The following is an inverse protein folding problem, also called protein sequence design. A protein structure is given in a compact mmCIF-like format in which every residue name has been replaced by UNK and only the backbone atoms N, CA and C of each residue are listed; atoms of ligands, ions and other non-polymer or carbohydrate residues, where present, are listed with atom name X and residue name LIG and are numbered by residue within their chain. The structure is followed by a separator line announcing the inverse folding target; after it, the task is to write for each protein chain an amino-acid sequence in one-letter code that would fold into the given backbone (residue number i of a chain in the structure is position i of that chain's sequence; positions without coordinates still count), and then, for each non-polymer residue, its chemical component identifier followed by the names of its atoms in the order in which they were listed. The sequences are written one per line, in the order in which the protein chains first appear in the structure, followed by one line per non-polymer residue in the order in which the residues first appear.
data_IF_658577823943
#
_entry.id   IF_658577823943
#
_cell.length_a   1.000
_cell.length_b   1.000
_cell.length_c   1.000
_cell.angle_alpha   90.00
_cell.angle_beta   90.00
_cell.angle_gamma   90.00
#
_symmetry.space_group_name_H-M   'P 1'
#
loop_
_entity.id
_entity.type
_entity.pdbx_description
1 polymer ?
#
# COMPACT_ATOMS: atom_id res chain seq x y z
N UNK A 1 -16.73 37.00 -0.50
CA UNK A 1 -17.28 35.59 -1.54
C UNK A 1 -18.57 35.46 -1.94
N UNK A 2 -18.15 35.59 -3.35
CA UNK A 2 -19.84 35.87 -3.57
C UNK A 2 -20.33 34.35 -3.80
N UNK A 3 -21.45 34.53 -3.86
CA UNK A 3 -22.66 33.32 -4.29
C UNK A 3 -21.99 32.30 -5.48
N UNK A 4 -21.23 33.33 -6.48
CA UNK A 4 -20.70 32.70 -7.97
C UNK A 4 -19.72 31.82 -7.65
N UNK A 5 -18.90 32.26 -6.77
CA UNK A 5 -17.25 31.70 -6.42
C UNK A 5 -17.09 30.52 -5.80
N UNK A 6 -18.85 30.39 -4.64
CA UNK A 6 -18.49 28.99 -3.97
C UNK A 6 -19.67 27.77 -5.11
N UNK A 7 -20.47 28.31 -6.02
CA UNK A 7 -21.23 27.48 -7.00
C UNK A 7 -19.96 26.99 -8.40
N UNK A 8 -18.50 27.98 -8.70
CA UNK A 8 -17.95 27.19 -9.39
C UNK A 8 -16.87 26.42 -9.06
N UNK A 9 -16.63 26.59 -7.43
CA UNK A 9 -15.71 25.73 -6.89
C UNK A 9 -16.14 24.39 -6.77
N UNK A 10 -17.54 24.52 -6.35
CA UNK A 10 -18.25 23.42 -6.26
C UNK A 10 -18.10 22.11 -7.96
N UNK A 11 -18.59 23.01 -8.51
CA UNK A 11 -18.84 22.32 -10.02
C UNK A 11 -17.51 21.74 -10.75
N UNK A 12 -16.04 22.36 -10.20
CA UNK A 12 -14.98 21.84 -10.28
C UNK A 12 -14.87 20.83 -9.38
N UNK A 13 -15.21 20.30 -8.58
CA UNK A 13 -15.30 19.52 -7.21
C UNK A 13 -15.58 18.28 -8.08
N UNK A 14 -17.22 18.84 -8.61
CA UNK A 14 -17.86 17.46 -8.86
C UNK A 14 -17.60 16.91 -10.32
N UNK A 15 -16.98 17.77 -11.09
CA UNK A 15 -16.19 17.50 -12.52
C UNK A 15 -15.27 16.53 -12.37
N UNK A 16 -13.99 17.00 -11.47
CA UNK A 16 -12.96 16.07 -11.03
C UNK A 16 -13.52 14.82 -10.55
N UNK A 17 -13.85 14.45 -9.97
CA UNK A 17 -15.00 13.46 -9.00
C UNK A 17 -16.01 12.71 -10.13
N UNK A 18 -16.09 13.05 -11.23
CA UNK A 18 -17.00 12.57 -12.08
C UNK A 18 -15.77 11.63 -13.39
N UNK A 19 -14.86 12.53 -13.23
CA UNK A 19 -14.17 11.99 -14.41
C UNK A 19 -13.04 10.84 -13.58
N UNK A 20 -12.83 11.12 -12.29
CA UNK A 20 -12.10 10.12 -11.84
C UNK A 20 -13.02 9.20 -12.01
N UNK A 21 -13.92 8.81 -11.16
CA UNK A 21 -14.82 7.41 -11.66
C UNK A 21 -15.28 7.08 -12.47
N UNK A 22 -15.35 7.44 -13.98
CA UNK A 22 -15.17 7.16 -15.45
C UNK A 22 -14.15 6.51 -15.47
N UNK A 23 -12.79 7.13 -14.97
CA UNK A 23 -11.60 6.67 -15.45
C UNK A 23 -11.61 5.10 -14.53
N UNK A 24 -12.16 5.55 -13.34
CA UNK A 24 -11.74 4.24 -12.47
C UNK A 24 -12.55 3.20 -12.91
N UNK A 25 -13.43 3.58 -13.70
CA UNK A 25 -14.56 1.84 -14.02
C UNK A 25 -14.13 1.31 -15.48
N UNK A 26 -13.38 2.64 -16.25
CA UNK A 26 -12.87 2.02 -17.69
C UNK A 26 -11.51 0.90 -17.13
N UNK A 27 -10.89 1.32 -16.33
CA UNK A 27 -10.06 0.96 -15.82
C UNK A 27 -10.21 -0.40 -15.21
N UNK A 28 -10.93 -0.63 -13.88
CA UNK A 28 -11.86 -1.61 -13.77
C UNK A 28 -12.50 -2.78 -14.56
N UNK A 29 -12.82 -2.02 -15.49
CA UNK A 29 -13.17 -2.97 -17.17
C UNK A 29 -12.09 -3.63 -17.70
N UNK A 30 -10.92 -2.77 -17.95
CA UNK A 30 -9.92 -3.23 -18.67
C UNK A 30 -9.65 -4.75 -18.40
N UNK A 31 -9.27 -4.33 -17.10
CA UNK A 31 -8.71 -5.86 -16.04
C UNK A 31 -9.44 -7.03 -16.19
N UNK A 32 -10.38 -6.91 -16.81
CA UNK A 32 -11.95 -7.62 -16.59
C UNK A 32 -11.34 -8.94 -18.17
N UNK A 33 -10.46 -7.89 -19.32
CA UNK A 33 -11.08 -8.35 -20.24
C UNK A 33 -9.34 -8.60 -20.60
N UNK A 34 -8.17 -7.14 -20.53
CA UNK A 34 -7.03 -7.59 -20.64
C UNK A 34 -6.15 -8.58 -19.94
N UNK A 35 -5.53 -9.23 -20.52
CA UNK A 35 -4.41 -10.10 -20.05
C UNK A 35 -3.11 -9.14 -19.25
N UNK A 36 -2.68 -9.51 -18.21
CA UNK A 36 -1.25 -8.94 -17.83
C UNK A 36 -0.13 -9.13 -18.89
N UNK A 37 0.69 -7.88 -19.25
CA UNK A 37 1.77 -8.27 -19.38
C UNK A 37 3.17 -8.19 -18.95
N UNK A 38 3.00 -7.74 -17.77
CA UNK A 38 4.44 -8.18 -16.48
C UNK A 38 5.40 -6.47 -17.61
N UNK A 39 5.11 -5.73 -18.24
CA UNK A 39 5.96 -4.31 -18.39
C UNK A 39 7.16 -5.22 -19.90
N UNK A 40 6.89 -6.70 -20.10
CA UNK A 40 7.78 -7.23 -21.25
C UNK A 40 7.45 -6.84 -22.47
N UNK A 41 6.80 -5.63 -22.96
CA UNK A 41 6.17 -5.70 -24.23
C UNK A 41 6.58 -4.21 -24.67
N UNK A 42 7.83 -4.10 -25.32
CA UNK A 42 8.21 -2.60 -25.26
C UNK A 42 7.45 -1.84 -26.22
N UNK A 43 6.86 -2.54 -27.17
CA UNK A 43 5.88 -1.99 -28.21
C UNK A 43 4.28 -1.61 -27.61
N UNK A 44 3.93 -1.98 -26.87
CA UNK A 44 2.39 -1.51 -25.45
C UNK A 44 3.42 -0.50 -25.21
N UNK A 45 4.45 0.20 -24.83
CA UNK A 45 4.52 0.63 -23.76
C UNK A 45 4.71 2.01 -24.82
N UNK A 46 5.63 1.88 -25.78
CA UNK A 46 5.82 2.80 -27.18
C UNK A 46 4.23 3.41 -27.73
N UNK A 47 3.39 2.31 -27.69
CA UNK A 47 2.15 2.78 -28.57
C UNK A 47 1.29 3.79 -27.43
N UNK A 48 1.18 3.47 -26.26
CA UNK A 48 1.09 4.05 -24.96
C UNK A 48 1.18 5.35 -25.07
N UNK A 49 2.90 5.78 -24.85
CA UNK A 49 2.71 6.90 -24.86
C UNK A 49 2.75 7.73 -26.30
N UNK A 50 3.16 6.95 -26.97
CA UNK A 50 2.52 8.13 -28.47
C UNK A 50 0.70 8.57 -28.30
N UNK A 51 0.34 7.55 -27.82
CA UNK A 51 -1.29 8.11 -27.96
C UNK A 51 -1.56 8.51 -26.71
N UNK A 52 -0.90 8.33 -25.46
CA UNK A 52 -1.17 9.92 -24.52
C UNK A 52 -0.04 10.59 -25.21
N UNK A 53 0.71 10.95 -25.33
CA UNK A 53 1.42 12.62 -25.77
C UNK A 53 0.19 13.28 -26.65
N UNK A 54 -0.42 12.24 -27.68
CA UNK A 54 -1.65 13.02 -28.78
C UNK A 54 -2.78 13.47 -27.90
N UNK A 55 -3.02 13.15 -26.89
CA UNK A 55 -4.37 12.79 -26.06
C UNK A 55 -4.08 14.50 -25.62
N UNK A 56 -2.50 14.57 -24.85
CA UNK A 56 -2.17 15.64 -23.95
C UNK A 56 -2.48 16.88 -24.91
N UNK A 57 -1.93 16.49 -25.94
CA UNK A 57 -2.27 17.65 -26.84
C UNK A 57 -3.17 18.38 -28.10
N UNK A 58 -3.93 17.45 -28.29
CA UNK A 58 -5.13 17.17 -28.94
C UNK A 58 -6.29 17.45 -27.89
N UNK A 59 -6.47 17.43 -27.03
CA UNK A 59 -7.41 17.46 -25.43
C UNK A 59 -7.64 18.84 -25.17
N UNK A 60 -9.10 19.93 -26.03
CA UNK A 60 -9.60 20.93 -26.00
C UNK A 60 -9.37 21.18 -24.52
N UNK A 61 -9.00 23.05 -24.31
CA UNK A 61 -8.03 23.44 -23.37
C UNK A 61 -9.38 23.15 -21.76
N UNK A 62 -10.95 23.59 -22.70
CA UNK A 62 -12.46 23.56 -21.49
C UNK A 62 -11.95 22.14 -21.17
N UNK A 63 -11.57 20.68 -21.70
CA UNK A 63 -11.97 19.35 -21.19
C UNK A 63 -10.95 19.52 -20.07
N UNK A 64 -9.52 19.74 -20.91
CA UNK A 64 -8.54 19.97 -20.10
C UNK A 64 -8.19 20.44 -18.50
N UNK A 65 -8.87 21.47 -18.44
CA UNK A 65 -9.20 21.76 -17.54
C UNK A 65 -10.10 21.11 -16.22
N UNK A 66 -10.96 20.46 -16.53
CA UNK A 66 -11.38 19.72 -15.36
C UNK A 66 -11.42 18.12 -15.58
N UNK A 67 -10.13 17.62 -16.37
CA UNK A 67 -9.78 16.27 -16.23
C UNK A 67 -8.42 16.21 -15.58
N UNK A 68 -7.42 16.91 -16.18
CA UNK A 68 -6.17 17.27 -15.40
C UNK A 68 -6.24 17.86 -14.59
N UNK A 69 -6.86 18.05 -13.35
CA UNK A 69 -6.81 18.43 -11.84
C UNK A 69 -6.35 17.64 -10.82
N UNK A 70 -5.17 18.29 -9.72
CA UNK A 70 -4.85 17.71 -8.86
C UNK A 70 -5.09 16.54 -8.21
N UNK A 71 -6.57 16.84 -7.64
CA UNK A 71 -7.92 15.96 -7.27
C UNK A 71 -7.58 14.71 -7.94
N UNK A 72 -8.42 14.90 -9.72
CA UNK A 72 -8.32 13.36 -10.61
C UNK A 72 -6.91 12.95 -10.34
N UNK A 73 -5.89 13.15 -10.57
CA UNK A 73 -4.55 12.41 -10.17
C UNK A 73 -4.21 12.19 -9.23
N UNK A 74 -5.07 12.39 -7.61
CA UNK A 74 -4.83 11.55 -6.25
C UNK A 74 -5.78 10.65 -6.67
N UNK A 75 -6.98 11.06 -6.95
CA UNK A 75 -8.10 9.65 -6.93
C UNK A 75 -7.67 8.82 -7.97
N UNK A 76 -7.23 8.84 -8.94
CA UNK A 76 -6.56 7.86 -9.95
C UNK A 76 -5.52 7.09 -9.84
N UNK A 77 -4.64 7.67 -9.50
CA UNK A 77 -3.41 7.96 -9.07
C UNK A 77 -3.84 6.64 -7.48
N UNK A 78 -4.24 6.73 -6.68
CA UNK A 78 -4.46 6.49 -5.61
C UNK A 78 -5.69 4.94 -5.46
N UNK A 79 -7.10 5.21 -5.98
CA UNK A 79 -8.02 4.77 -5.11
C UNK A 79 -7.97 3.42 -6.02
N UNK A 80 -7.49 2.89 -7.06
CA UNK A 80 -7.42 2.02 -7.78
C UNK A 80 -6.44 1.19 -7.39
N UNK A 81 -5.55 1.65 -6.83
CA UNK A 81 -4.14 0.93 -6.40
C UNK A 81 -4.13 0.65 -4.91
N UNK A 82 -5.02 1.05 -4.21
CA UNK A 82 -5.49 0.95 -2.93
C UNK A 82 -6.29 -0.23 -2.53
N UNK A 83 -7.74 -0.26 -3.20
CA UNK A 83 -8.32 -1.50 -3.70
C UNK A 83 -7.38 -2.40 -3.86
N UNK A 84 -6.41 -2.60 -5.09
CA UNK A 84 -5.75 -3.54 -5.44
C UNK A 84 -4.50 -3.95 -4.85
N UNK A 85 -4.11 -3.34 -3.66
CA UNK A 85 -2.85 -3.78 -2.69
C UNK A 85 -4.28 -4.12 -1.48
N UNK A 86 -5.14 -3.72 -1.32
CA UNK A 86 -5.91 -4.31 -0.24
C UNK A 86 -6.24 -6.05 -0.68
N UNK A 87 -6.86 -6.09 -1.84
CA UNK A 87 -7.10 -7.44 -2.42
C UNK A 87 -6.01 -8.37 -2.60
N UNK A 88 -4.88 -7.73 -3.16
CA UNK A 88 -3.85 -8.46 -3.31
C UNK A 88 -3.19 -9.26 -1.86
N UNK A 89 -3.21 -8.62 -0.81
CA UNK A 89 -3.31 -8.63 0.28
C UNK A 89 -3.67 -9.75 0.91
N UNK A 90 -5.30 -9.36 1.01
CA UNK A 90 -6.20 -10.53 0.66
C UNK A 90 -6.50 -12.20 0.40
N UNK A 91 -5.74 -12.44 -0.85
CA UNK A 91 -5.45 -13.05 -1.32
C UNK A 91 -4.11 -13.99 -1.64
N UNK A 92 -4.44 -15.96 -1.57
CA UNK A 92 -3.08 -16.63 -1.18
C UNK A 92 -2.53 -16.69 -1.95
N UNK A 93 -2.24 -15.73 -3.34
CA UNK A 93 -1.56 -16.10 -4.30
C UNK A 93 0.16 -15.38 -4.26
N UNK A 94 1.26 -15.47 -4.03
CA UNK A 94 2.32 -15.28 -3.26
C UNK A 94 3.02 -14.01 -4.53
N UNK A 95 2.22 -13.70 -5.35
CA UNK A 95 2.99 -12.77 -6.41
C UNK A 95 2.43 -11.63 -6.65
N UNK A 96 1.16 -11.44 -6.41
CA UNK A 96 0.10 -9.85 -6.64
C UNK A 96 0.72 -9.35 -5.13
N UNK A 97 1.30 -9.31 -4.22
CA UNK A 97 1.66 -8.42 -3.47
C UNK A 97 2.65 -7.27 -3.90
N UNK A 98 3.60 -8.42 -4.75
CA UNK A 98 5.16 -7.53 -5.05
C UNK A 98 4.42 -6.66 -6.04
N UNK A 99 3.34 -7.03 -7.16
CA UNK A 99 3.54 -6.14 -7.99
C UNK A 99 3.23 -4.82 -7.71
N UNK A 100 2.07 -4.80 -6.74
CA UNK A 100 1.58 -3.82 -6.11
C UNK A 100 2.65 -3.08 -5.31
N UNK A 101 3.26 -3.79 -4.32
CA UNK A 101 4.34 -2.75 -3.63
C UNK A 101 5.29 -2.20 -4.75
N UNK A 102 6.12 -2.69 -5.70
CA UNK A 102 6.38 -2.05 -7.12
C UNK A 102 5.75 -1.14 -7.51
N UNK A 103 4.22 -0.72 -7.75
CA UNK A 103 3.47 0.62 -7.96
C UNK A 103 3.44 1.69 -7.33
N UNK A 104 3.37 1.23 -5.61
CA UNK A 104 3.39 2.05 -4.79
C UNK A 104 4.67 2.31 -4.26
N UNK A 105 6.10 1.99 -4.58
CA UNK A 105 7.35 2.83 -5.01
C UNK A 105 7.36 3.74 -5.85
N UNK A 106 6.93 3.04 -7.02
CA UNK A 106 7.04 4.06 -8.01
C UNK A 106 6.07 5.17 -8.03
N UNK A 107 4.86 5.04 -7.82
CA UNK A 107 4.09 6.03 -7.51
C UNK A 107 3.99 6.98 -6.45
N UNK A 108 4.74 6.14 -5.34
CA UNK A 108 4.69 6.89 -4.32
C UNK A 108 5.64 8.19 -4.48
N UNK A 109 7.02 8.16 -4.71
CA UNK A 109 7.72 8.81 -4.86
C UNK A 109 7.35 9.73 -6.36
N UNK A 110 6.68 9.26 -7.34
CA UNK A 110 5.78 10.26 -8.21
C UNK A 110 4.63 10.99 -7.28
N UNK A 111 4.03 10.68 -6.49
CA UNK A 111 3.19 11.46 -5.50
C UNK A 111 3.97 12.44 -4.64
N UNK A 112 5.20 12.33 -4.23
CA UNK A 112 6.08 13.17 -3.42
C UNK A 112 6.77 14.43 -4.46
N UNK A 113 7.21 13.74 -5.60
CA UNK A 113 7.53 14.71 -6.41
C UNK A 113 6.77 16.16 -7.46
N UNK A 114 5.67 15.17 -7.56
CA UNK A 114 4.74 15.80 -8.03
C UNK A 114 4.45 17.02 -7.23
N UNK A 115 4.24 17.00 -5.61
CA UNK A 115 3.84 18.11 -4.74
C UNK A 115 4.71 19.52 -5.13
N UNK A 116 6.47 18.74 -5.56
CA UNK A 116 7.48 20.21 -5.24
C UNK A 116 7.27 20.59 -6.49
N UNK A 117 6.49 20.11 -7.80
CA UNK A 117 7.03 20.21 -9.07
C UNK A 117 5.60 20.86 -9.38
N UNK A 118 4.38 21.18 -8.35
CA UNK A 118 2.99 21.96 -8.40
C UNK A 118 2.79 23.37 -8.18
N UNK A 119 4.05 23.30 -7.26
CA UNK A 119 4.63 24.92 -6.41
C UNK A 119 5.39 25.32 -6.98
N UNK A 120 6.25 24.94 -8.18
CA UNK A 120 7.47 25.49 -8.63
C UNK A 120 6.83 25.58 -10.27
N UNK A 121 5.69 24.92 -10.85
CA UNK A 121 5.37 25.89 -12.59
C UNK A 121 3.94 26.90 -11.90
N UNK A 122 4.54 28.14 -12.39
CA UNK A 122 3.77 29.55 -12.38
C UNK A 122 2.99 29.12 -13.32
N UNK A 123 3.11 28.55 -14.59
CA UNK A 123 2.57 29.12 -16.06
C UNK A 123 1.35 27.84 -16.12
N UNK A 124 -0.16 28.58 -15.60
CA UNK A 124 -1.05 27.64 -15.56
C UNK A 124 -1.71 26.39 -16.72
N UNK A 125 -0.38 26.83 -17.91
CA UNK A 125 -0.78 25.78 -19.30
C UNK A 125 0.34 24.88 -18.84
N UNK A 126 1.54 25.22 -18.59
CA UNK A 126 2.64 24.03 -18.30
C UNK A 126 2.12 23.29 -17.28
N UNK A 127 1.31 23.58 -16.23
CA UNK A 127 0.87 22.81 -15.03
C UNK A 127 -0.11 22.11 -15.70
N UNK A 128 -1.52 22.68 -16.42
CA UNK A 128 -2.08 21.41 -17.43
C UNK A 128 -1.71 20.79 -17.76
N UNK A 129 -0.79 20.66 -18.41
CA UNK A 129 0.26 19.75 -19.36
C UNK A 129 1.17 18.61 -18.33
N UNK A 130 1.67 19.40 -17.56
CA UNK A 130 2.29 18.49 -16.80
C UNK A 130 1.72 17.51 -15.49
N UNK A 131 0.36 17.94 -15.21
CA UNK A 131 -1.17 17.22 -14.93
C UNK A 131 -1.27 16.01 -15.81
N UNK A 132 -1.56 16.55 -16.76
CA UNK A 132 -2.19 15.63 -18.31
C UNK A 132 -0.91 14.39 -18.33
N UNK A 133 0.27 14.27 -18.19
CA UNK A 133 1.06 13.90 -18.19
C UNK A 133 1.85 12.99 -17.26
N UNK A 134 1.52 13.55 -15.76
CA UNK A 134 1.32 12.53 -14.67
C UNK A 134 -0.32 11.88 -15.01
N UNK A 135 -1.26 12.37 -15.21
CA UNK A 135 -2.29 11.40 -15.31
C UNK A 135 -2.20 10.19 -15.97
N UNK A 136 -1.70 10.43 -17.18
CA UNK A 136 -1.28 9.35 -18.09
C UNK A 136 -0.23 7.71 -17.45
N UNK A 137 0.95 8.96 -16.85
CA UNK A 137 1.91 8.77 -16.08
C UNK A 137 1.65 6.93 -15.00
N UNK A 138 0.27 7.83 -13.77
CA UNK A 138 -0.12 6.47 -13.14
C UNK A 138 -1.37 5.69 -13.76
N UNK A 139 -2.02 5.99 -14.53
CA UNK A 139 -2.17 4.86 -15.40
C UNK A 139 -1.26 3.99 -16.03
N UNK A 140 -0.48 4.55 -16.96
CA UNK A 140 0.66 3.80 -17.25
C UNK A 140 1.50 2.22 -16.17
N UNK A 141 1.90 3.29 -15.10
CA UNK A 141 2.16 2.10 -13.93
C UNK A 141 1.50 1.07 -13.25
N UNK A 142 -0.11 0.89 -13.53
CA UNK A 142 -0.74 0.05 -13.29
C UNK A 142 -1.64 -0.74 -13.94
N UNK A 143 -1.69 0.18 -15.55
CA UNK A 143 -2.65 -0.76 -16.44
C UNK A 143 -2.10 -2.19 -16.92
N UNK A 144 -3.32 -2.63 -17.31
CA UNK A 144 -2.89 -4.32 -17.60
C UNK A 144 -1.92 -4.77 -18.51
N UNK A 145 -2.27 -4.18 -19.58
CA UNK A 145 -0.83 -4.40 -20.61
C UNK A 145 0.16 -3.97 -21.03
N UNK A 146 0.28 -2.37 -19.77
CA UNK A 146 1.75 -2.09 -20.06
C UNK A 146 2.96 -2.35 -18.43
N UNK A 147 2.13 -2.11 -17.45
CA UNK A 147 2.46 -2.60 -16.19
C UNK A 147 3.77 -1.82 -15.57
N UNK A 148 3.98 -0.55 -15.93
CA UNK A 148 5.16 -0.11 -15.99
C UNK A 148 5.46 0.20 -15.00
N UNK A 149 5.03 0.02 -14.02
CA UNK A 149 5.90 0.04 -12.57
C UNK A 149 6.66 -1.03 -12.35
N UNK A 150 6.17 -2.18 -12.80
CA UNK A 150 7.63 -3.16 -13.00
C UNK A 150 8.64 -3.17 -13.94
N UNK A 151 8.20 -2.52 -14.58
CA UNK A 151 9.66 -2.06 -15.84
C UNK A 151 10.50 -0.99 -14.87
N UNK A 152 9.60 -0.02 -14.88
CA UNK A 152 10.44 1.11 -13.71
C UNK A 152 11.03 0.32 -12.55
N UNK A 153 10.74 -0.49 -11.67
CA UNK A 153 11.42 -1.39 -10.78
C UNK A 153 12.33 -1.92 -11.25
N UNK A 154 12.40 -2.65 -12.00
CA UNK A 154 12.83 -3.98 -12.25
C UNK A 154 13.99 -3.28 -13.36
N UNK A 155 13.73 -2.60 -13.91
CA UNK A 155 14.49 -1.67 -14.88
C UNK A 155 15.77 -0.13 -14.72
N UNK A 156 15.30 -0.06 -13.39
CA UNK A 156 15.72 1.40 -13.10
C UNK A 156 16.26 1.18 -11.61
N UNK A 157 14.69 1.08 -10.36
CA UNK A 157 14.83 1.11 -9.42
C UNK A 157 15.60 0.35 -8.47
N UNK A 158 15.31 -0.55 -9.14
CA UNK A 158 16.02 -2.26 -8.06
C UNK A 158 17.86 -1.97 -8.50
N UNK A 159 18.05 -1.71 -9.68
CA UNK A 159 19.44 -2.11 -10.04
C UNK A 159 20.32 -0.49 -9.33
N UNK A 160 19.70 0.52 -9.87
CA UNK A 160 20.05 1.87 -8.65
C UNK A 160 20.37 1.75 -7.75
N UNK A 161 19.12 1.47 -6.61
CA UNK A 161 18.89 1.94 -5.09
C UNK A 161 19.11 0.36 -4.81
N UNK A 162 18.98 -0.41 -4.90
CA UNK A 162 18.94 -2.27 -4.53
C UNK A 162 20.16 -2.19 -3.53
N UNK A 163 21.29 -2.09 -3.94
CA UNK A 163 22.63 -2.22 -3.09
C UNK A 163 23.00 -1.00 -2.37
N UNK A 164 22.17 0.23 -2.40
CA UNK A 164 23.02 1.11 -1.58
C UNK A 164 21.64 1.45 -0.26
N UNK A 165 20.61 1.30 -1.01
CA UNK A 165 19.35 1.16 0.35
C UNK A 165 19.13 0.98 1.36
N UNK A 166 19.72 -0.87 1.37
CA UNK A 166 19.62 -1.21 2.55
C UNK A 166 20.53 -0.56 3.64
N UNK A 167 22.03 -0.44 3.16
CA UNK A 167 22.59 0.19 4.23
C UNK A 167 21.65 1.67 5.03
N UNK A 168 21.30 2.40 4.30
CA UNK A 168 20.33 3.82 4.86
C UNK A 168 19.39 3.35 5.56
N UNK A 169 18.48 2.17 4.59
CA UNK A 169 17.09 1.67 5.20
C UNK A 169 17.61 1.40 6.92
N UNK A 170 18.88 1.02 6.90
CA UNK A 170 19.25 0.31 8.36
C UNK A 170 20.20 1.31 9.80
N UNK A 171 20.58 2.34 9.10
CA UNK A 171 20.93 3.51 9.62
C UNK A 171 19.52 4.27 10.08
N UNK A 172 18.46 4.69 9.51
CA UNK A 172 17.70 5.23 9.53
C UNK A 172 16.63 4.65 10.21
N UNK A 173 16.75 3.14 10.18
CA UNK A 173 15.72 2.48 11.47
C UNK A 173 16.41 2.35 12.76
N UNK A 174 17.81 2.36 13.12
CA UNK A 174 18.44 2.35 14.25
C UNK A 174 18.21 3.65 14.88
N UNK A 175 18.11 4.88 13.79
CA UNK A 175 17.86 6.08 14.45
C UNK A 175 16.43 6.72 14.90
N UNK A 176 15.41 5.91 13.92
CA UNK A 176 13.95 5.86 14.49
C UNK A 176 13.69 5.06 16.06
N UNK A 177 14.46 4.01 16.32
CA UNK A 177 14.56 3.54 17.40
C UNK A 177 15.38 3.96 18.62
N UNK A 178 16.44 4.48 18.15
CA UNK A 178 17.08 5.39 19.45
C UNK A 178 16.10 6.20 19.97
N UNK A 179 15.63 7.35 18.81
CA UNK A 179 14.92 8.29 18.95
C UNK A 179 13.80 8.25 19.91
N UNK A 180 12.90 6.70 19.74
CA UNK A 180 12.01 6.39 20.63
C UNK A 180 12.03 6.23 21.16
N UNK A 181 13.73 5.85 22.16
CA UNK A 181 13.76 5.11 23.39
C UNK A 181 13.76 6.83 24.10
N UNK A 182 14.17 7.59 23.30
CA UNK A 182 14.83 9.05 23.89
C UNK A 182 14.02 10.07 24.10
N UNK A 183 12.97 9.91 23.21
CA UNK A 183 11.97 11.02 23.00
C UNK A 183 10.87 11.05 24.06
N UNK A 184 11.09 12.34 24.68
CA UNK A 184 9.67 12.84 25.79
C UNK A 184 8.99 13.81 25.46
N UNK A 185 8.39 14.38 26.05
CA UNK A 185 7.08 15.34 25.70
C UNK A 185 7.70 16.42 25.46
N UNK A 186 9.24 17.07 26.02
CA UNK A 186 9.35 18.13 25.50
C UNK A 186 10.01 18.15 24.46
N UNK A 187 10.91 16.78 23.63
CA UNK A 187 11.50 16.74 22.53
C UNK A 187 10.65 16.96 21.18
N UNK A 188 9.47 16.19 21.59
CA UNK A 188 7.93 15.95 20.74
C UNK A 188 7.49 17.54 20.53
N UNK A 189 7.45 18.02 21.73
CA UNK A 189 6.65 19.31 21.93
C UNK A 189 7.96 20.97 20.88
N UNK A 190 8.89 20.63 21.37
CA UNK A 190 10.11 21.17 20.52
C UNK A 190 10.19 20.82 19.37
N UNK A 191 10.04 19.91 18.42
CA UNK A 191 9.97 19.44 17.23
C UNK A 191 8.42 19.91 16.33
N UNK A 192 7.26 19.80 16.96
CA UNK A 192 5.72 20.50 16.95
C UNK A 192 6.21 21.85 17.16
N UNK A 193 6.82 22.54 18.09
CA UNK A 193 7.14 24.14 17.56
C UNK A 193 8.25 24.18 16.56
N UNK A 194 8.86 23.86 16.22
CA UNK A 194 9.53 23.97 15.03
C UNK A 194 8.70 23.57 13.29
N UNK A 195 8.46 22.73 13.77
CA UNK A 195 6.93 23.19 12.60
C UNK A 195 6.30 23.53 12.38
N UNK A 196 5.77 24.07 13.75
CA UNK A 196 4.64 25.05 13.48
C UNK A 196 4.94 26.74 12.93
N UNK A 197 6.29 26.80 12.93
CA UNK A 197 6.90 28.02 12.44
C UNK A 197 7.51 27.88 10.69
N UNK A 198 7.14 26.85 10.12
CA UNK A 198 7.17 26.61 9.06
C UNK A 198 5.93 26.99 8.19
N UNK A 199 6.31 27.40 6.35
CA UNK A 199 5.63 27.98 5.91
C UNK A 199 4.26 26.68 5.50
N UNK A 200 3.04 27.50 5.20
CA UNK A 200 2.12 26.26 4.68
C UNK A 200 2.77 25.48 3.84
N UNK A 201 3.29 25.71 2.71
CA UNK A 201 3.69 25.45 1.44
C UNK A 201 4.54 23.74 2.22
N UNK A 202 5.66 24.38 2.71
CA UNK A 202 6.46 23.62 3.20
C UNK A 202 6.02 22.31 4.29
N UNK A 203 4.60 22.75 5.44
CA UNK A 203 4.31 21.89 6.26
C UNK A 203 3.31 20.54 5.07
N UNK A 204 2.75 21.19 4.10
CA UNK A 204 2.53 19.83 3.07
C UNK A 204 3.35 18.86 3.01
N UNK A 205 4.69 19.60 2.39
CA UNK A 205 5.58 18.42 1.94
C UNK A 205 6.46 17.99 3.08
N UNK A 206 6.66 18.31 3.76
CA UNK A 206 6.93 17.89 5.23
C UNK A 206 6.36 16.79 5.85
N UNK A 207 4.71 16.61 5.89
CA UNK A 207 3.48 15.72 6.27
C UNK A 207 3.90 14.49 4.92
N UNK A 208 3.92 15.11 3.59
CA UNK A 208 3.80 13.68 2.64
C UNK A 208 5.79 13.07 2.68
N UNK A 209 6.33 13.54 2.62
CA UNK A 209 8.01 13.08 2.98
C UNK A 209 8.20 12.29 3.80
N UNK A 210 7.19 12.44 5.30
CA UNK A 210 7.28 11.85 6.28
C UNK A 210 6.78 9.96 5.85
N UNK A 211 5.82 10.78 5.53
CA UNK A 211 4.65 9.22 4.92
C UNK A 211 5.06 8.33 3.57
N UNK A 212 6.41 9.11 3.01
CA UNK A 212 6.79 8.50 1.62
C UNK A 212 8.24 8.00 1.90
N UNK A 213 9.08 8.84 2.51
CA UNK A 213 10.34 8.34 2.55
C UNK A 213 11.18 7.44 3.21
N UNK A 214 10.29 6.96 4.56
CA UNK A 214 10.98 5.73 4.82
C UNK A 214 10.43 4.36 4.25
N UNK A 215 8.97 4.44 4.11
CA UNK A 215 8.52 3.51 3.88
C UNK A 215 8.96 2.86 2.10
N UNK A 216 9.21 4.00 1.54
CA UNK A 216 9.72 3.84 0.30
C UNK A 216 11.17 2.84 0.19
N UNK A 217 11.95 3.30 1.42
CA UNK A 217 13.36 2.48 1.42
C UNK A 217 12.93 1.23 1.85
N UNK A 218 11.86 1.36 2.69
CA UNK A 218 11.88 0.04 3.70
C UNK A 218 11.16 -1.04 2.23
N UNK A 219 9.99 -0.45 1.45
CA UNK A 219 9.37 -1.06 -0.04
C UNK A 219 10.39 -2.11 -0.71
N UNK A 220 11.52 -0.84 -0.97
CA UNK A 220 12.53 -1.34 -2.03
C UNK A 220 13.43 -2.94 -1.37
N UNK A 221 13.50 -2.50 -0.14
CA UNK A 221 14.58 -3.92 0.35
C UNK A 221 13.38 -4.98 0.65
N UNK A 222 12.21 -4.63 1.00
CA UNK A 222 11.16 -5.48 1.01
C UNK A 222 11.04 -6.80 -0.02
N UNK A 223 10.81 -6.15 -1.40
CA UNK A 223 10.52 -6.24 -2.51
C UNK A 223 11.84 -6.76 -3.53
N UNK A 224 12.90 -6.10 -2.83
CA UNK A 224 14.57 -6.73 -3.28
C UNK A 224 14.86 -8.22 -2.47
N UNK A 225 14.35 -8.81 -0.91
CA UNK A 225 14.23 -9.69 0.00
C UNK A 225 13.60 -10.58 -0.36
N UNK A 226 13.66 -11.85 0.05
CA UNK A 226 12.97 -13.05 0.29
C UNK A 226 11.87 -13.18 1.05
N UNK A 227 11.61 -12.16 1.92
CA UNK A 227 10.78 -12.51 2.77
C UNK A 227 9.05 -11.86 2.63
N UNK A 228 8.03 -12.33 2.30
CA UNK A 228 6.90 -11.92 1.80
C UNK A 228 5.86 -11.34 2.85
N UNK A 229 6.61 -11.91 3.95
CA UNK A 229 5.73 -10.84 5.03
C UNK A 229 6.39 -9.20 5.15
N UNK A 230 7.57 -8.98 4.88
CA UNK A 230 7.94 -7.65 4.58
C UNK A 230 7.26 -7.13 3.63
N UNK A 231 6.88 -7.55 2.64
CA UNK A 231 6.11 -6.92 1.23
C UNK A 231 4.50 -6.98 1.67
N UNK A 232 3.85 -8.28 2.46
CA UNK A 232 2.68 -7.73 2.60
C UNK A 232 2.66 -6.64 3.87
N UNK A 233 3.45 -6.25 4.26
CA UNK A 233 3.66 -5.23 5.82
C UNK A 233 3.52 -3.91 5.33
N UNK A 234 4.82 -3.71 4.62
CA UNK A 234 4.79 -2.51 3.54
C UNK A 234 3.75 -1.99 2.73
N UNK A 235 3.18 -3.09 2.07
CA UNK A 235 2.10 -3.11 0.85
C UNK A 235 0.60 -2.96 1.72
N UNK A 236 0.39 -3.27 3.10
CA UNK A 236 -0.74 -2.72 4.17
C UNK A 236 -0.71 -1.51 4.55
N UNK A 237 0.89 -0.92 4.58
CA UNK A 237 0.97 0.29 5.30
C UNK A 237 0.46 1.00 3.94
N UNK A 238 1.47 0.90 2.21
CA UNK A 238 1.01 1.83 1.77
C UNK A 238 -0.88 2.02 1.41
N UNK A 239 -1.52 0.83 1.55
CA UNK A 239 -2.55 0.87 1.55
C UNK A 239 -3.81 1.89 2.49
N UNK A 240 -3.11 2.05 3.85
CA UNK A 240 -3.90 2.85 4.46
C UNK A 240 -3.59 4.08 4.39
N UNK A 241 -2.06 4.63 3.76
CA UNK A 241 -1.61 5.35 3.79
C UNK A 241 -2.21 6.33 2.70
N UNK A 242 -2.03 5.71 1.62
CA UNK A 242 -2.99 5.49 0.21
C UNK A 242 -4.66 6.30 0.64
N UNK A 243 -4.89 5.69 1.62
CA UNK A 243 -6.39 6.19 1.92
C UNK A 243 -6.66 7.54 3.10
N UNK A 244 -5.35 7.79 4.06
CA UNK A 244 -5.67 8.82 4.35
C UNK A 244 -4.85 10.45 3.38
N UNK A 245 -4.18 9.87 2.28
CA UNK A 245 -3.62 10.55 1.53
C UNK A 245 -4.87 11.27 0.62
N UNK A 246 -5.63 10.56 0.16
CA UNK A 246 -6.51 10.56 -0.85
C UNK A 246 -7.48 11.68 0.59
N UNK A 247 -7.75 11.24 1.62
CA UNK A 247 -8.76 12.23 2.91
C UNK A 247 -7.50 13.47 2.70
N UNK A 248 -6.50 13.73 3.03
CA UNK A 248 -5.74 14.66 3.34
C UNK A 248 -6.43 15.61 2.30
N UNK A 249 -5.75 15.36 0.69
CA UNK A 249 -5.88 16.05 -0.73
C UNK A 249 -7.50 16.33 -0.77
N UNK A 250 -8.90 15.63 -0.30
CA UNK A 250 -9.63 15.81 -0.74
C UNK A 250 -10.28 17.33 0.53
N UNK A 251 -9.75 17.24 1.72
CA UNK A 251 -10.30 18.18 2.74
C UNK A 251 -9.57 19.18 2.43
N UNK A 252 -7.77 19.42 1.53
CA UNK A 252 -7.55 20.92 1.19
C UNK A 252 -7.93 21.01 0.06
N UNK A 253 -8.24 20.16 -0.50
CA UNK A 253 -9.98 21.48 -1.40
C UNK A 253 -10.98 21.77 -1.10
N UNK A 254 -11.61 21.24 -0.22
CA UNK A 254 -12.59 21.45 0.81
C UNK A 254 -12.33 23.35 1.50
N UNK A 255 -11.38 23.09 2.50
CA UNK A 255 -10.99 23.42 3.89
C UNK A 255 -9.93 24.13 3.45
N UNK A 256 -8.99 24.27 2.23
CA UNK A 256 -7.92 25.15 1.74
C UNK A 256 -6.43 24.37 2.94
N UNK A 257 -5.43 24.61 2.93
CA UNK A 257 -3.92 24.35 3.43
C UNK A 257 -4.53 24.91 4.90
N UNK A 258 -4.64 23.59 5.61
CA UNK A 258 -4.60 24.28 7.17
C UNK A 258 -3.84 23.61 8.03
N UNK A 259 -3.02 23.87 9.41
CA UNK A 259 -1.58 23.38 9.93
C UNK A 259 -2.02 22.07 10.49
N UNK A 260 -3.17 22.33 11.01
CA UNK A 260 -4.06 21.30 12.13
C UNK A 260 -3.94 20.17 11.37
N UNK A 261 -4.42 19.94 9.92
CA UNK A 261 -4.40 18.64 9.09
C UNK A 261 -3.09 18.70 9.20
N UNK A 262 -2.31 18.80 8.56
CA UNK A 262 -1.01 18.05 9.10
C UNK A 262 -0.68 17.70 9.79
N UNK A 263 -0.39 18.47 11.28
CA UNK A 263 -0.49 17.84 12.09
C UNK A 263 -1.43 16.48 12.53
N UNK A 264 -2.52 16.19 12.52
CA UNK A 264 -2.81 14.80 12.58
C UNK A 264 -2.54 13.64 11.55
N UNK A 265 -2.48 14.31 9.92
CA UNK A 265 -1.35 13.57 9.12
C UNK A 265 -0.35 12.88 9.74
N UNK A 266 0.13 13.95 10.04
CA UNK A 266 1.74 12.97 10.36
C UNK A 266 1.23 12.25 11.62
N UNK A 267 0.40 12.83 12.53
CA UNK A 267 0.34 11.35 13.75
C UNK A 267 0.11 10.24 13.66
N UNK A 268 -0.96 10.11 12.39
CA UNK A 268 -2.05 9.25 11.76
C UNK A 268 -0.52 8.76 10.93
N UNK A 269 0.24 9.05 9.99
CA UNK A 269 1.24 8.56 9.24
C UNK A 269 2.64 7.77 10.28
N UNK A 270 2.77 8.43 11.09
CA UNK A 270 3.55 7.84 12.27
C UNK A 270 2.77 6.35 12.59
N UNK A 271 1.43 6.72 13.04
CA UNK A 271 1.33 5.34 14.10
C UNK A 271 0.83 4.00 12.73
N UNK A 272 0.66 4.38 11.91
CA UNK A 272 0.42 3.79 10.51
C UNK A 272 1.93 2.77 10.18
N UNK A 273 3.30 3.60 10.57
CA UNK A 273 4.76 3.05 10.20
C UNK A 273 5.21 2.29 11.36
N UNK A 274 5.24 2.98 12.09
CA UNK A 274 6.14 2.43 13.13
C UNK A 274 5.72 0.98 13.66
N UNK A 275 6.47 0.05 14.25
CA UNK A 275 6.21 -1.16 13.96
C UNK A 275 5.63 -1.46 15.73
N UNK A 276 5.90 -0.40 16.51
CA UNK A 276 5.79 -0.88 17.73
C UNK A 276 3.97 -0.61 17.61
N UNK A 277 3.50 0.01 16.76
CA UNK A 277 1.94 0.13 16.94
C UNK A 277 0.92 -0.80 16.08
N UNK A 278 1.80 -1.37 15.51
CA UNK A 278 1.02 -2.40 14.17
C UNK A 278 0.02 -1.64 13.54
N UNK A 279 0.10 -0.42 13.11
CA UNK A 279 -1.62 0.25 13.01
C UNK A 279 -2.02 -0.10 11.63
N UNK A 280 -0.68 0.62 10.78
CA UNK A 280 -1.29 -0.56 9.06
C UNK A 280 -1.86 -1.67 9.14
N UNK A 281 -1.61 -2.61 9.98
CA UNK A 281 -2.25 -3.62 10.25
C UNK A 281 -3.81 -4.31 10.76
N UNK A 282 -3.95 -3.34 11.97
CA UNK A 282 -4.97 -2.93 11.86
C UNK A 282 -6.34 -2.04 12.10
N UNK A 283 -6.08 -1.19 11.08
CA UNK A 283 -6.51 -0.46 10.38
C UNK A 283 -7.12 -1.12 8.84
N UNK A 284 -6.03 -2.11 8.09
CA UNK A 284 -6.39 -2.91 7.86
C UNK A 284 -6.80 -4.01 7.48
N UNK A 285 -7.16 -4.75 9.00
CA UNK A 285 -8.01 -5.70 9.07
C UNK A 285 -9.40 -5.18 9.68
N UNK A 286 -9.32 -3.68 10.19
CA UNK A 286 -10.79 -3.64 10.46
C UNK A 286 -11.26 -2.40 9.96
N UNK A 287 -10.53 -1.63 8.91
CA UNK A 287 -11.46 -1.34 8.15
C UNK A 287 -11.57 -1.08 6.67
N UNK A 288 -10.01 -0.99 5.88
CA UNK A 288 -9.84 -1.68 4.94
C UNK A 288 -10.71 -2.62 3.99
N UNK A 289 -10.40 -3.95 5.04
CA UNK A 289 -10.61 -5.31 4.76
C UNK A 289 -12.45 -5.63 4.43
N UNK A 290 -13.19 -5.08 5.38
CA UNK A 290 -14.53 -4.98 5.93
C UNK A 290 -15.12 -4.04 4.44
N UNK A 291 -14.93 -2.39 4.37
CA UNK A 291 -14.99 -1.71 3.43
C UNK A 291 -15.22 -2.18 2.00
N UNK A 292 -13.86 -3.17 1.68
CA UNK A 292 -13.77 -3.81 0.39
C UNK A 292 -14.64 -4.93 0.11
N UNK A 293 -15.14 -5.51 1.38
CA UNK A 293 -16.23 -6.80 1.42
C UNK A 293 -14.88 -8.25 0.87
N UNK A 294 -13.79 -8.24 1.71
CA UNK A 294 -12.58 -9.10 1.65
C UNK A 294 -12.18 -10.08 2.24
N UNK A 295 -13.37 -9.76 3.59
CA UNK A 295 -13.15 -10.85 4.89
C UNK A 295 -12.96 -11.70 4.87
N UNK A 296 -13.55 -12.84 4.26
CA UNK A 296 -13.59 -14.15 3.58
C UNK A 296 -12.64 -14.66 2.98
N UNK A 297 -11.79 -13.85 2.15
CA UNK A 297 -10.68 -13.83 1.25
C UNK A 297 -9.66 -13.72 2.66
N UNK A 298 -9.90 -12.74 3.15
CA UNK A 298 -8.65 -12.88 3.96
C UNK A 298 -8.21 -13.94 5.13
N UNK A 299 -9.65 -14.66 5.76
CA UNK A 299 -9.82 -15.63 6.48
C UNK A 299 -9.18 -16.78 5.70
N UNK A 300 -9.62 -16.75 4.57
CA UNK A 300 -8.75 -18.46 3.64
C UNK A 300 -7.33 -18.14 3.46
N UNK A 301 -6.67 -16.65 3.42
CA UNK A 301 -5.24 -16.50 3.16
C UNK A 301 -4.91 -16.73 4.53
N UNK A 302 -5.56 -16.16 5.90
CA UNK A 302 -4.61 -16.63 7.08
C UNK A 302 -4.62 -18.02 7.38
N UNK A 303 -5.75 -19.17 6.92
CA UNK A 303 -5.65 -20.42 7.34
C UNK A 303 -4.57 -20.48 6.04
N UNK A 304 -4.95 -20.55 5.08
CA UNK A 304 -3.50 -20.99 4.02
C UNK A 304 -2.36 -20.39 4.78
N UNK A 305 -1.92 -19.36 5.36
CA UNK A 305 -0.47 -19.15 6.02
C UNK A 305 -0.25 -19.70 7.19
N UNK A 306 -1.33 -19.92 8.26
CA UNK A 306 -1.30 -20.81 8.93
C UNK A 306 -0.63 -22.35 8.93
N UNK A 307 -1.36 -23.05 8.04
CA UNK A 307 -1.36 -24.33 7.23
C UNK A 307 0.25 -24.15 6.89
N UNK A 308 0.52 -23.26 5.84
CA UNK A 308 1.86 -23.16 5.15
C UNK A 308 2.99 -22.89 6.47
N UNK A 309 2.98 -22.55 7.73
CA UNK A 309 3.88 -22.17 8.28
C UNK A 309 3.67 -23.17 9.16
N UNK A 310 2.93 -24.12 9.64
CA UNK A 310 2.95 -25.13 10.30
C UNK A 310 3.55 -26.46 9.84
N UNK A 311 3.43 -26.59 8.49
CA UNK A 311 4.04 -27.82 7.24
C UNK A 311 5.28 -27.19 7.25
N UNK A 312 6.24 -26.41 7.26
CA UNK A 312 7.22 -25.23 6.97
C UNK A 312 8.28 -25.90 8.38
N UNK A 313 7.49 -26.33 9.32
CA UNK A 313 8.23 -26.22 10.47
C UNK A 313 8.18 -27.98 11.21
N UNK A 314 7.71 -28.58 10.50
CA UNK A 314 7.61 -30.20 10.76
C UNK A 314 8.70 -30.74 9.56
N UNK A 315 9.46 -32.06 10.29
CA UNK A 315 9.85 -32.75 9.31
C UNK A 315 9.04 -32.70 8.44
N UNK A 316 9.80 -33.36 7.30
CA UNK A 316 8.99 -33.86 5.76
C UNK A 316 8.09 -34.83 5.79
N UNK A 317 8.43 -36.05 6.42
CA UNK A 317 7.65 -37.31 6.40
C UNK A 317 6.07 -36.73 8.25
N UNK A 318 6.33 -35.84 9.07
CA UNK A 318 5.12 -34.98 9.66
C UNK A 318 4.70 -34.24 8.82
N UNK A 319 4.99 -33.53 8.18
CA UNK A 319 4.51 -32.84 6.88
C UNK A 319 3.59 -33.17 6.36
N UNK A 320 3.68 -34.01 5.95
CA UNK A 320 3.25 -35.16 5.01
C UNK A 320 2.06 -35.68 5.38
N UNK A 321 2.04 -36.08 6.88
CA UNK A 321 1.43 -37.09 7.60
C UNK A 321 -0.08 -35.68 8.18
N UNK A 322 0.52 -34.78 8.63
CA UNK A 322 -0.38 -33.80 8.96
C UNK A 322 -1.16 -32.82 7.93
N UNK A 323 -0.21 -32.39 6.86
CA UNK A 323 -0.89 -32.17 5.46
C UNK A 323 -2.00 -33.08 5.06
N UNK A 324 -2.32 -34.80 5.32
CA UNK A 324 -3.32 -35.44 5.18
C UNK A 324 -4.40 -35.28 5.90
N UNK A 325 -3.64 -35.26 7.45
CA UNK A 325 -4.78 -35.04 8.52
C UNK A 325 -5.94 -33.66 7.81
N UNK A 326 -5.37 -32.44 7.92
CA UNK A 326 -5.44 -31.43 7.61
C UNK A 326 -6.42 -31.40 6.18
N UNK A 327 -6.27 -31.90 5.21
CA UNK A 327 -7.37 -32.64 4.48
C UNK A 327 -8.23 -33.20 4.88
N UNK A 328 -8.18 -34.29 5.53
CA UNK A 328 -9.32 -34.94 5.72
C UNK A 328 -9.89 -34.08 7.03
N UNK A 329 -10.02 -33.20 8.18
CA UNK A 329 -10.33 -32.71 8.70
C UNK A 329 -11.67 -31.88 7.93
N UNK A 330 -10.90 -30.94 6.83
CA UNK A 330 -12.03 -30.11 6.24
C UNK A 330 -12.76 -30.80 4.88
N UNK A 331 -12.31 -31.62 5.02
CA UNK A 331 -13.52 -32.49 3.83
C UNK A 331 -14.23 -33.24 4.05
N UNK A 332 -14.53 -33.49 5.88
CA UNK A 332 -15.82 -33.98 6.79
C UNK A 332 -15.51 -33.43 7.52
N UNK A 333 -16.13 -32.56 7.86
CA UNK A 333 -16.36 -31.17 8.76
C UNK A 333 -17.77 -31.22 9.04
N UNK A 334 -18.86 -32.25 8.20
CA UNK A 334 -20.39 -32.39 8.26
C UNK A 334 -20.75 -33.99 8.54
N UNK A 335 -19.79 -34.68 9.00
CA UNK A 335 -19.46 -35.83 9.70
C UNK A 335 -20.20 -35.73 10.94
N UNK A 336 -21.30 -36.12 11.76
CA UNK A 336 -21.49 -36.15 13.14
C UNK A 336 -20.82 -36.53 14.18
N UNK A 337 -19.65 -36.69 13.65
CA UNK A 337 -18.84 -37.81 14.47
C UNK A 337 -17.45 -36.92 15.46
N UNK A 338 -17.82 -36.83 17.05
CA UNK A 338 -16.68 -36.00 18.02
C UNK A 338 -15.47 -36.06 17.23
N UNK A 339 -14.86 -34.85 16.40
CA UNK A 339 -13.06 -34.81 16.37
C UNK A 339 -12.22 -35.41 17.52
N UNK A 340 -13.01 -35.33 18.65
CA UNK A 340 -12.35 -35.60 19.98
C UNK A 340 -11.87 -37.06 19.79
N UNK A 341 -12.27 -38.03 19.06
CA UNK A 341 -12.40 -39.35 19.23
C UNK A 341 -11.07 -39.80 18.27
N UNK A 342 -11.32 -39.36 16.99
CA UNK A 342 -10.69 -39.59 15.87
C UNK A 342 -9.46 -38.89 16.04
N UNK A 343 -9.04 -37.87 16.96
CA UNK A 343 -7.71 -37.47 16.91
C UNK A 343 -7.00 -37.99 17.83
N UNK A 344 -7.71 -38.68 19.05
CA UNK A 344 -7.27 -39.51 19.66
C UNK A 344 -6.91 -40.74 18.95
N UNK A 345 -7.43 -41.25 18.12
CA UNK A 345 -7.19 -42.41 17.31
C UNK A 345 -5.83 -42.52 15.80
N UNK A 346 -5.85 -40.95 15.53
CA UNK A 346 -5.25 -40.01 14.60
C UNK A 346 -3.48 -39.95 15.39
N UNK A 347 -3.19 -39.52 16.65
CA UNK A 347 -2.42 -39.26 17.69
C UNK A 347 -2.01 -40.78 18.07
N UNK A 348 -2.30 -41.68 18.22
CA UNK A 348 -1.94 -42.82 18.38
C UNK A 348 -1.22 -43.83 17.49
N UNK A 349 -1.99 -43.63 15.93
CA UNK A 349 -1.13 -43.76 14.98
C UNK A 349 0.31 -43.35 14.41
N UNK A 350 0.15 -42.38 15.12
CA UNK A 350 1.26 -41.20 15.01
C UNK A 350 2.53 -41.30 16.17
N UNK A 351 2.35 -42.24 17.24
CA UNK A 351 3.74 -42.95 18.03
C UNK A 351 4.34 -43.90 17.15
N UNK A 352 5.26 -42.83 16.27
CA UNK A 352 6.61 -43.82 15.67
C UNK A 352 7.53 -43.92 16.79
N UNK A 353 7.82 -45.34 17.21
CA UNK A 353 8.98 -45.32 18.49
C UNK A 353 10.19 -44.55 17.85
N UNK A 354 10.68 -43.54 18.70
CA UNK A 354 12.06 -43.32 19.38
C UNK A 354 12.25 -42.29 18.53
N UNK A 355 11.62 -40.93 19.53
CA UNK A 355 12.18 -39.43 20.15
C UNK A 355 11.16 -38.84 21.05
N UNK A 356 11.13 -38.80 22.20
CA UNK A 356 10.44 -38.04 23.39
C UNK A 356 10.66 -36.21 22.64
N UNK A 357 9.36 -36.02 22.49
CA UNK A 357 9.58 -34.36 22.56
C UNK A 357 10.38 -33.54 23.81
N UNK A 358 11.67 -32.82 23.35
CA UNK A 358 11.67 -32.24 24.78
C UNK A 358 10.30 -30.86 24.54
N UNK A 359 9.97 -30.68 25.20
CA UNK A 359 9.59 -29.66 25.85
C UNK A 359 10.51 -28.52 26.47
N UNK A 360 11.14 -27.83 25.39
CA UNK A 360 11.82 -26.63 26.58
C UNK A 360 10.90 -25.55 26.70
N UNK A 361 10.91 -25.63 28.31
CA UNK A 361 9.85 -24.36 28.70
C UNK A 361 10.60 -23.30 28.65
N UNK A 362 10.21 -22.29 27.26
CA UNK A 362 10.55 -20.83 27.44
C UNK A 362 9.38 -20.14 28.27
N UNK A 363 9.55 -19.99 29.92
CA UNK A 363 9.28 -19.11 30.49
C UNK A 363 7.63 -18.52 30.09
N UNK A 364 6.78 -19.08 30.60
CA UNK A 364 6.03 -18.23 30.96
C UNK A 364 6.10 -17.25 32.17
N UNK A 365 6.51 -15.73 31.40
CA UNK A 365 6.50 -14.77 32.44
C UNK A 365 4.77 -14.35 32.41
N UNK A 366 4.61 -14.97 33.84
CA UNK A 366 3.21 -14.32 34.32
C UNK A 366 2.63 -12.74 33.94
N UNK A 367 1.74 -12.68 32.86
CA UNK A 367 0.68 -11.77 32.88
C UNK A 367 -0.13 -11.74 33.99
N UNK A 368 0.30 -10.79 35.11
CA UNK A 368 -0.88 -10.38 35.84
C UNK A 368 -1.81 -9.32 35.73
N UNK A 369 -3.15 -9.70 35.41
CA UNK A 369 -4.04 -8.58 35.33
C UNK A 369 -3.77 -7.55 36.51
N UNK A 370 -3.26 -6.60 36.44
CA UNK A 370 -4.27 -5.47 36.97
C UNK A 370 -4.03 -4.31 36.24
#
# INVERSE_FOLDING_TARGET
MSDDDTNVDLNNIWSSLTCSFAVLALVSLSYKFLPSNRGRNFKIHALYWAVAIVTVIVLPSDVSSYVFTGLTITLVGAIYPIYRAVKACCTPYEGDDKEWLQFWVVGGILFMVTTWVDDAIENEYAKGVWLGCLLFTFFWLYFPLTCGAQLVYDGITEPLLGPRVQYVQNEITTFILYAQSVANALHIYLVWLFFMILPSDSKRVVAISIGTVYPFLCSITAVAGDRIEDITYWLTYWAAYGCLFVIMDMIEHWMGQTTILYCFVILITVYLMLPMFRGADKVFRNILVPLAGLKEMLMLRDAYQIKRQLLKDLDPDRAKLVGKSIAYLFDHEDDDIDPGVKLKRSWNWLKIPGRPMKYEEQHTTKLNLV
#
